data_IF_132308862850
#
_entry.id   IF_132308862850
#
_cell.length_a   1.000
_cell.length_b   1.000
_cell.length_c   1.000
_cell.angle_alpha   90.00
_cell.angle_beta   90.00
_cell.angle_gamma   90.00
#
_symmetry.space_group_name_H-M   'P 1'
#
loop_
_entity.id
_entity.type
_entity.pdbx_description
1 polymer ?
#
# COMPACT_ATOMS: atom_id res chain seq x y z
N UNK A 1 9.37 -6.09 5.04
CA UNK A 1 9.07 -5.90 3.67
C UNK A 1 7.59 -5.39 3.53
N UNK A 2 7.32 -4.04 2.88
CA UNK A 2 6.25 -3.13 2.60
C UNK A 2 5.95 -4.04 1.23
N UNK A 3 4.46 -3.60 1.49
CA UNK A 3 3.53 -4.18 0.09
C UNK A 3 2.56 -3.43 -0.52
N UNK A 4 3.23 -2.28 -1.21
CA UNK A 4 1.97 -1.54 -1.66
C UNK A 4 0.83 -2.08 -2.93
N UNK A 5 -0.47 -1.89 -2.62
CA UNK A 5 -1.30 -2.85 -3.97
C UNK A 5 -2.04 -1.79 -4.00
N UNK A 6 -2.08 -0.65 -5.27
CA UNK A 6 -2.20 0.53 -5.98
C UNK A 6 -2.87 0.20 -7.61
N UNK A 7 -2.92 1.02 -8.12
CA UNK A 7 -3.12 1.30 -9.90
C UNK A 7 -2.46 2.56 -10.25
N UNK A 8 -2.12 2.26 -11.86
CA UNK A 8 -1.38 3.03 -12.26
C UNK A 8 -1.48 4.68 -12.38
N UNK A 9 -2.88 4.91 -12.13
CA UNK A 9 -2.51 6.39 -11.80
C UNK A 9 -3.32 6.76 -10.55
N UNK A 10 -2.57 6.35 -9.27
CA UNK A 10 -2.75 6.66 -7.76
C UNK A 10 -2.23 7.79 -7.59
N UNK A 11 -2.21 8.89 -7.21
CA UNK A 11 -1.26 10.19 -6.68
C UNK A 11 -0.74 9.50 -5.34
N UNK A 12 -1.74 8.84 -4.63
CA UNK A 12 -1.31 8.28 -2.71
C UNK A 12 -0.51 7.32 -3.02
N UNK A 13 -0.53 6.31 -4.17
CA UNK A 13 0.12 5.19 -4.57
C UNK A 13 1.89 5.66 -4.65
N UNK A 14 1.96 6.71 -5.31
CA UNK A 14 3.33 7.37 -5.52
C UNK A 14 4.15 8.26 -4.46
N UNK A 15 3.03 9.25 -3.69
CA UNK A 15 4.06 9.27 -2.23
C UNK A 15 3.77 7.94 -1.26
N UNK A 16 3.16 7.09 -1.10
CA UNK A 16 3.80 6.03 -0.65
C UNK A 16 5.08 5.58 -0.90
N UNK A 17 5.25 5.70 -2.54
CA UNK A 17 6.52 4.75 -2.23
C UNK A 17 7.52 6.14 -2.29
N UNK A 18 7.28 7.17 -2.04
CA UNK A 18 8.41 8.61 -1.94
C UNK A 18 8.70 8.05 -0.49
N UNK A 19 7.59 7.74 0.50
CA UNK A 19 7.86 8.02 1.99
C UNK A 19 8.53 6.96 2.41
N UNK A 20 8.61 6.01 1.73
CA UNK A 20 9.29 4.24 2.29
C UNK A 20 10.75 4.63 1.38
N UNK A 21 10.75 5.27 0.22
CA UNK A 21 12.27 5.51 0.15
C UNK A 21 12.78 6.33 0.85
N UNK A 22 12.18 7.58 0.87
CA UNK A 22 13.02 8.27 2.13
C UNK A 22 13.18 8.29 3.66
N UNK A 23 12.98 6.82 3.51
CA UNK A 23 13.30 6.19 5.08
C UNK A 23 13.94 4.79 4.59
N UNK A 24 14.62 5.03 3.78
CA UNK A 24 15.15 3.50 3.55
C UNK A 24 14.71 2.20 3.68
N UNK A 25 13.43 2.05 3.44
CA UNK A 25 12.25 1.20 3.37
C UNK A 25 12.38 0.58 2.01
N UNK A 26 12.54 -0.93 2.33
CA UNK A 26 12.29 -1.54 0.90
C UNK A 26 10.72 -1.76 0.79
N UNK A 27 10.06 -1.98 -0.29
CA UNK A 27 8.70 -1.92 -0.70
C UNK A 27 8.80 -2.73 -2.07
N UNK A 28 7.46 -3.46 -2.40
CA UNK A 28 7.31 -3.88 -3.35
C UNK A 28 5.77 -3.42 -4.02
N UNK A 29 5.78 -2.89 -5.07
CA UNK A 29 4.35 -2.58 -5.95
C UNK A 29 3.75 -3.62 -6.43
N UNK A 30 2.22 -3.74 -6.24
CA UNK A 30 1.32 -4.19 -7.73
C UNK A 30 0.48 -3.35 -8.02
N UNK A 31 0.48 -3.53 -9.36
CA UNK A 31 -0.91 -3.07 -9.76
C UNK A 31 -2.12 -4.46 -9.63
N UNK A 32 -3.11 -3.95 -8.97
CA UNK A 32 -4.15 -4.73 -8.86
C UNK A 32 -4.65 -5.25 -9.97
N UNK A 33 -4.85 -4.06 -11.00
CA UNK A 33 -5.66 -4.40 -11.94
C UNK A 33 -4.74 -5.26 -13.17
N UNK A 34 -3.88 -5.94 -12.60
CA UNK A 34 -3.12 -6.75 -13.58
C UNK A 34 -3.20 -7.99 -12.87
N UNK A 35 -3.39 -8.33 -11.86
CA UNK A 35 -3.62 -9.66 -11.14
C UNK A 35 -5.44 -10.04 -10.25
N UNK A 36 -6.12 -11.03 -11.46
CA UNK A 36 -7.06 -11.10 -10.59
C UNK A 36 -7.55 -11.52 -8.96
N UNK A 37 -6.13 -12.73 -8.28
CA UNK A 37 -6.59 -12.54 -7.19
C UNK A 37 -6.47 -11.31 -6.39
N UNK A 38 -5.66 -10.25 -6.92
CA UNK A 38 -5.61 -9.02 -6.12
C UNK A 38 -6.79 -8.33 -5.80
N UNK A 39 -7.37 -8.16 -7.19
CA UNK A 39 -9.23 -7.95 -7.31
C UNK A 39 -9.88 -8.47 -6.30
N UNK A 40 -9.71 -9.71 -6.23
CA UNK A 40 -10.59 -10.50 -5.67
C UNK A 40 -10.48 -10.53 -3.80
N UNK A 41 -9.13 -10.26 -3.75
CA UNK A 41 -8.95 -9.83 -2.40
C UNK A 41 -9.37 -8.67 -1.95
N UNK A 42 -9.54 -7.46 -3.19
CA UNK A 42 -9.60 -6.17 -2.66
C UNK A 42 -11.36 -6.20 -2.22
N UNK A 43 -12.63 -7.15 -3.33
CA UNK A 43 -13.64 -7.11 -3.12
C UNK A 43 -13.83 -7.73 -1.99
N UNK A 44 -13.27 -8.59 -1.32
CA UNK A 44 -13.78 -9.63 -0.35
C UNK A 44 -13.24 -8.74 0.89
N UNK A 45 -12.63 -8.11 1.30
CA UNK A 45 -12.49 -7.23 2.35
C UNK A 45 -13.14 -5.91 2.28
N UNK A 46 -14.08 -5.48 1.37
CA UNK A 46 -14.75 -4.13 1.02
C UNK A 46 -13.77 -3.00 0.38
N UNK A 47 -12.46 -3.33 0.31
CA UNK A 47 -11.72 -2.11 0.16
C UNK A 47 -12.04 -1.55 -1.56
N UNK A 48 -12.50 -0.25 -1.60
CA UNK A 48 -12.74 0.59 -2.48
C UNK A 48 -12.01 1.41 -2.98
N UNK A 49 -10.65 1.95 -2.21
CA UNK A 49 -9.32 2.81 -2.48
C UNK A 49 -8.13 2.16 -2.19
N UNK A 50 -7.26 2.69 -2.96
CA UNK A 50 -6.02 2.74 -2.82
C UNK A 50 -5.03 3.51 -2.84
N UNK A 51 -3.80 3.80 -1.84
CA UNK A 51 -3.58 2.05 -1.89
C UNK A 51 -3.68 1.41 -0.64
N UNK A 52 -3.55 0.08 -1.00
CA UNK A 52 -3.73 -0.55 0.22
C UNK A 52 -2.44 -0.93 0.51
N UNK A 53 -1.56 -0.91 1.83
CA UNK A 53 -0.28 -1.37 2.42
C UNK A 53 -0.23 -1.94 3.52
N UNK A 54 0.38 -3.07 3.05
CA UNK A 54 1.07 -3.88 4.41
C UNK A 54 2.16 -4.10 4.41
N UNK A 55 2.57 -4.17 5.62
CA UNK A 55 3.90 -4.81 6.38
C UNK A 55 3.82 -6.37 6.90
N UNK A 56 4.47 -6.91 5.80
CA UNK A 56 4.52 -8.29 5.82
C UNK A 56 3.16 -8.73 5.68
N UNK A 57 3.14 -9.76 6.73
CA UNK A 57 1.05 -9.39 7.04
C UNK A 57 0.47 -8.98 7.71
N UNK A 58 0.65 -7.50 7.86
CA UNK A 58 0.34 -6.52 8.87
C UNK A 58 -0.57 -5.85 7.57
N UNK A 59 -1.69 -5.46 7.89
CA UNK A 59 -2.21 -4.72 7.18
C UNK A 59 -2.30 -3.23 7.62
N UNK A 60 -2.12 -2.20 6.91
CA UNK A 60 -1.02 -0.80 7.69
C UNK A 60 -2.75 -0.35 6.91
N UNK A 61 -2.98 -0.02 5.51
CA UNK A 61 -4.18 0.67 5.38
C UNK A 61 -3.56 1.95 3.97
N UNK A 62 -4.28 2.89 4.18
CA UNK A 62 -3.99 3.81 3.15
C UNK A 62 -2.62 4.89 3.49
N UNK A 63 -2.24 5.25 2.68
CA UNK A 63 -1.43 6.37 2.89
C UNK A 63 -1.10 7.40 4.08
N UNK A 64 -2.42 8.02 4.76
CA UNK A 64 -2.51 8.22 5.81
C UNK A 64 -1.73 7.18 6.95
N UNK A 65 -2.38 5.94 6.89
CA UNK A 65 -1.98 5.22 7.86
C UNK A 65 -0.27 4.38 8.06
N UNK A 66 -0.24 5.09 6.55
CA UNK A 66 1.36 4.44 6.18
C UNK A 66 1.95 5.55 7.28
N UNK A 67 1.96 6.55 6.67
CA UNK A 67 2.61 8.02 6.90
C UNK A 67 2.34 7.92 8.95
N UNK A 68 1.25 7.73 9.30
CA UNK A 68 1.36 7.25 11.06
C UNK A 68 2.17 6.64 11.37
N UNK A 69 2.08 5.66 10.50
CA UNK A 69 2.93 4.38 11.19
C UNK A 69 4.22 4.39 11.51
N UNK A 70 4.48 4.89 10.25
CA UNK A 70 6.39 4.82 10.14
C UNK A 70 6.84 6.40 11.15
N UNK A 71 6.05 7.40 11.11
CA UNK A 71 6.29 8.94 11.80
C UNK A 71 6.49 8.35 13.20
N UNK A 72 5.24 7.92 14.04
CA UNK A 72 4.83 7.32 15.46
C UNK A 72 5.04 6.10 15.93
N UNK A 73 6.20 5.27 14.90
CA UNK A 73 6.82 4.36 15.35
C UNK A 73 6.01 3.10 15.78
N UNK A 74 4.41 3.30 15.17
CA UNK A 74 3.32 1.99 15.64
C UNK A 74 3.87 0.71 15.21
#
# INVERSE_FOLDING_TARGET
>A
MFYIYGTSSCGFCDRAKDLLESNNLEYTYQDVTMDQGLIDLFKMNGWKTVPQIFEDEKHIGGFDKLKKYIMEGD
#
